data_IF_424951613778
#
_entry.id   IF_424951613778
#
_cell.length_a   1.000
_cell.length_b   1.000
_cell.length_c   1.000
_cell.angle_alpha   90.00
_cell.angle_beta   90.00
_cell.angle_gamma   90.00
#
_symmetry.space_group_name_H-M   'P 1'
#
loop_
_entity.id
_entity.type
_entity.pdbx_description
1 polymer ?
#
# COMPACT_ATOMS: atom_id res chain seq x y z
N UNK A 1 -17.53 -2.44 8.40
CA UNK A 1 -16.49 -2.54 9.15
C UNK A 1 -15.80 -0.81 8.55
N UNK A 2 -14.94 -0.56 9.27
CA UNK A 2 -14.04 1.05 9.19
C UNK A 2 -12.75 0.85 9.65
N UNK A 3 -11.96 1.10 9.11
CA UNK A 3 -10.57 0.96 9.26
C UNK A 3 -9.93 2.39 8.26
N UNK A 4 -8.56 2.30 8.73
CA UNK A 4 -7.77 3.01 8.07
C UNK A 4 -5.83 2.97 8.11
N UNK A 5 -5.53 3.45 7.52
CA UNK A 5 -3.92 3.68 7.84
C UNK A 5 -3.49 4.34 8.83
N UNK A 6 -2.70 3.68 9.97
CA UNK A 6 -2.88 4.90 10.88
C UNK A 6 -0.98 5.92 10.54
N UNK A 7 -0.32 4.57 10.23
CA UNK A 7 1.12 5.14 10.08
C UNK A 7 1.78 4.28 8.96
N UNK A 8 2.54 5.29 8.16
CA UNK A 8 3.99 4.19 7.22
C UNK A 8 4.92 3.55 8.09
N UNK A 9 5.31 2.21 8.44
CA UNK A 9 6.36 2.17 9.44
C UNK A 9 7.81 2.09 9.09
N UNK A 10 7.67 1.51 7.56
CA UNK A 10 8.60 1.65 7.07
C UNK A 10 8.48 1.66 5.55
N UNK A 11 9.45 2.24 5.08
CA UNK A 11 9.74 2.54 3.21
C UNK A 11 10.64 2.48 2.66
N UNK A 12 11.53 0.95 2.44
CA UNK A 12 12.58 0.76 1.90
C UNK A 12 12.58 0.37 0.53
N UNK A 13 13.75 1.34 -0.01
CA UNK A 13 14.11 1.29 -1.35
C UNK A 13 14.10 2.24 -1.79
N UNK A 14 14.67 2.30 -3.21
CA UNK A 14 14.70 3.68 -4.10
C UNK A 14 13.61 4.13 -5.27
N UNK A 15 14.01 4.99 -5.88
CA UNK A 15 13.52 5.75 -7.04
C UNK A 15 14.64 6.63 -7.93
N UNK A 16 14.43 6.31 -8.75
CA UNK A 16 15.39 6.79 -10.06
C UNK A 16 14.65 6.91 -11.47
N UNK A 17 15.32 8.45 -11.46
CA UNK A 17 13.90 9.22 -13.11
C UNK A 17 14.59 10.15 -13.17
N UNK A 18 15.38 10.03 -14.96
CA UNK A 18 16.62 11.05 -15.30
C UNK A 18 16.19 10.98 -16.84
N UNK A 19 16.19 11.71 -17.24
CA UNK A 19 16.14 11.93 -18.77
C UNK A 19 17.12 11.71 -19.81
N UNK A 20 17.22 11.09 -20.68
CA UNK A 20 18.58 10.40 -21.36
C UNK A 20 18.13 11.26 -23.04
N UNK A 21 18.97 12.34 -23.27
CA UNK A 21 18.47 12.63 -24.72
C UNK A 21 17.17 12.51 -25.25
N UNK A 22 16.35 12.93 -24.26
CA UNK A 22 14.61 13.10 -24.54
C UNK A 22 13.84 11.97 -24.26
N UNK A 23 14.83 10.28 -23.87
CA UNK A 23 13.82 9.30 -23.19
C UNK A 23 13.53 9.53 -21.60
N UNK A 24 12.30 9.63 -21.42
CA UNK A 24 12.82 9.25 -19.50
C UNK A 24 12.58 7.61 -19.27
N UNK A 25 13.49 7.58 -18.41
CA UNK A 25 13.77 6.33 -17.65
C UNK A 25 13.80 6.23 -16.31
N UNK A 26 12.76 5.31 -15.89
CA UNK A 26 12.40 5.47 -14.74
C UNK A 26 12.59 3.99 -13.99
N UNK A 27 13.60 3.78 -12.46
CA UNK A 27 13.36 2.71 -11.97
C UNK A 27 12.66 3.06 -10.54
N UNK A 28 12.06 2.37 -10.25
CA UNK A 28 11.75 2.09 -8.68
C UNK A 28 11.41 0.59 -8.10
N UNK A 29 11.47 1.19 -6.69
CA UNK A 29 11.41 -0.15 -6.42
C UNK A 29 11.66 -0.09 -4.54
N UNK A 30 10.07 -0.65 -4.27
CA UNK A 30 9.75 -0.26 -2.83
C UNK A 30 9.17 -1.96 -2.46
N UNK A 31 9.87 -1.91 -0.80
CA UNK A 31 9.04 -2.56 0.51
C UNK A 31 8.41 -1.92 1.14
N UNK A 32 7.19 -1.76 1.77
CA UNK A 32 6.43 -0.94 2.33
C UNK A 32 5.44 -1.57 3.72
N UNK A 33 5.66 -0.71 5.04
CA UNK A 33 5.18 -1.66 6.18
C UNK A 33 4.25 -0.48 6.26
N UNK A 34 3.09 -1.18 6.71
CA UNK A 34 2.25 0.30 7.08
C UNK A 34 1.13 -0.67 8.15
N UNK A 35 1.47 -0.03 9.37
CA UNK A 35 0.18 0.16 10.77
C UNK A 35 -1.41 0.38 10.37
N UNK A 36 -2.07 -0.39 10.48
CA UNK A 36 -3.74 -0.20 10.40
C UNK A 36 -4.45 -0.27 11.34
N UNK A 37 -5.44 0.32 11.53
CA UNK A 37 -6.40 -0.11 12.62
C UNK A 37 -7.87 0.35 11.99
N UNK A 38 -9.14 -0.61 12.59
CA UNK A 38 -10.25 -0.39 12.32
C UNK A 38 -11.02 -0.87 13.47
N UNK A 39 -12.35 -0.80 13.64
CA UNK A 39 -13.38 -1.43 14.13
C UNK A 39 -14.80 -1.81 13.66
N UNK A 40 -15.30 -2.75 14.05
CA UNK A 40 -16.47 -3.07 13.74
C UNK A 40 -17.62 -1.58 14.08
N UNK A 41 -18.75 -1.58 12.75
CA UNK A 41 -19.77 -0.71 12.55
C UNK A 41 -20.22 -1.23 14.14
N UNK A 42 -20.49 -0.12 15.38
CA UNK A 42 -21.20 -0.34 16.30
C UNK A 42 -20.39 -0.66 17.79
N UNK A 43 -19.04 -1.20 17.27
CA UNK A 43 -18.38 -1.25 18.35
C UNK A 43 -17.18 -0.09 18.32
N UNK A 44 -16.49 -0.02 19.61
CA UNK A 44 -15.88 1.11 20.03
C UNK A 44 -14.53 0.42 19.96
N UNK A 45 -14.24 -1.46 20.34
CA UNK A 45 -13.06 -1.80 20.57
C UNK A 45 -12.28 -2.21 18.68
N UNK A 46 -10.82 -1.05 19.36
CA UNK A 46 -10.19 -1.02 18.07
C UNK A 46 -9.56 -2.93 17.98
N UNK A 47 -9.09 -2.70 16.74
CA UNK A 47 -8.50 -3.81 16.23
C UNK A 47 -7.18 -3.35 15.35
N UNK A 48 -6.01 -4.04 15.54
CA UNK A 48 -4.88 -3.48 14.87
C UNK A 48 -4.02 -4.75 14.00
N UNK A 49 -3.48 -4.02 13.08
CA UNK A 49 -2.40 -4.91 12.33
C UNK A 49 -0.99 -4.37 11.85
N UNK A 50 -0.78 -5.33 10.59
CA UNK A 50 0.02 -5.30 9.61
C UNK A 50 -0.29 -4.94 8.20
N UNK A 51 0.25 -4.44 7.41
CA UNK A 51 0.29 -4.47 5.57
C UNK A 51 1.52 -4.37 5.27
N UNK A 52 1.77 -5.72 4.73
CA UNK A 52 3.18 -5.73 4.10
C UNK A 52 2.77 -5.46 2.18
N UNK A 53 3.65 -4.35 1.82
CA UNK A 53 3.95 -4.44 -0.01
C UNK A 53 5.08 -4.97 0.04
N UNK A 54 5.44 -6.05 -0.21
CA UNK A 54 7.01 -6.56 -1.18
C UNK A 54 6.73 -6.18 -2.67
N UNK A 55 8.05 -6.04 -3.40
CA UNK A 55 8.32 -5.97 -4.49
C UNK A 55 6.99 -5.14 -5.36
N UNK A 56 7.17 -3.78 -4.77
CA UNK A 56 6.44 -2.47 -5.26
C UNK A 56 7.64 -2.21 -6.42
N UNK A 57 7.65 -2.11 -7.59
CA UNK A 57 9.19 -1.86 -8.48
C UNK A 57 8.17 -1.72 -10.45
N UNK A 58 9.06 -1.23 -10.83
CA UNK A 58 8.93 -0.96 -12.36
C UNK A 58 8.66 -2.32 -12.79
N UNK A 59 9.28 -3.24 -12.58
CA UNK A 59 9.35 -4.31 -13.49
C UNK A 59 7.58 -5.18 -13.05
N UNK A 60 7.03 -4.55 -11.64
CA UNK A 60 6.04 -5.94 -11.50
C UNK A 60 4.37 -4.97 -11.98
N UNK A 61 3.46 -5.24 -12.62
CA UNK A 61 2.19 -4.96 -12.69
C UNK A 61 1.86 -5.07 -11.01
N UNK A 62 0.84 -3.28 -10.96
CA UNK A 62 0.31 -3.41 -9.46
C UNK A 62 -1.14 -3.90 -9.00
N UNK A 63 -1.68 -4.69 -10.26
CA UNK A 63 -2.60 -5.64 -9.97
C UNK A 63 -1.91 -7.46 -9.35
N UNK A 64 -0.77 -7.12 -9.74
CA UNK A 64 -0.13 -8.39 -9.52
C UNK A 64 0.54 -8.98 -8.22
N UNK A 65 0.81 -7.26 -7.38
CA UNK A 65 1.79 -6.82 -6.54
C UNK A 65 1.07 -7.34 -4.98
N UNK A 66 1.43 -8.18 -4.31
CA UNK A 66 1.02 -9.12 -3.06
C UNK A 66 0.72 -8.05 -1.86
N UNK A 67 -0.34 -7.93 -1.61
CA UNK A 67 -0.62 -6.95 -0.70
C UNK A 67 -0.89 -7.93 0.64
N UNK A 68 -0.64 -8.42 1.47
CA UNK A 68 -0.24 -9.15 2.70
C UNK A 68 -0.58 -8.51 4.10
N UNK A 69 -1.62 -8.70 4.84
CA UNK A 69 -2.28 -8.14 5.90
C UNK A 69 -2.18 -9.32 7.14
N UNK A 70 -2.01 -8.62 8.28
CA UNK A 70 -1.71 -9.67 9.64
C UNK A 70 -2.79 -8.99 10.20
N UNK A 71 -2.70 -9.45 11.73
CA UNK A 71 -3.14 -8.77 12.97
C UNK A 71 -2.80 -9.19 13.74
N UNK A 72 -2.23 -8.06 15.19
CA UNK A 72 -1.59 -8.03 16.00
C UNK A 72 -2.26 -9.36 17.17
N UNK A 73 -3.77 -9.11 16.89
CA UNK A 73 -4.53 -10.28 17.61
C UNK A 73 -5.20 -10.74 17.03
N UNK A 74 -5.46 -12.06 17.33
CA UNK A 74 -6.19 -13.03 16.77
C UNK A 74 -7.68 -13.30 17.75
N UNK A 75 -8.88 -12.67 16.86
CA UNK A 75 -10.19 -12.60 17.40
C UNK A 75 -10.71 -13.02 16.23
N UNK A 76 -12.92 -13.26 16.68
CA UNK A 76 -13.37 -13.47 15.57
C UNK A 76 -14.02 -11.91 15.29
N UNK A 77 -14.02 -10.90 16.07
CA UNK A 77 -14.15 -9.51 14.87
C UNK A 77 -12.69 -9.18 14.36
N UNK A 78 -12.01 -9.36 14.66
CA UNK A 78 -10.70 -9.21 14.12
C UNK A 78 -10.42 -9.36 13.04
N UNK A 79 -10.99 -11.31 12.59
CA UNK A 79 -10.73 -12.04 11.32
C UNK A 79 -11.59 -11.09 10.80
N UNK A 80 -13.04 -10.64 10.91
CA UNK A 80 -14.33 -9.95 9.91
C UNK A 80 -13.39 -8.80 9.64
N UNK A 81 -12.74 -7.69 10.26
CA UNK A 81 -12.24 -6.28 9.76
C UNK A 81 -11.00 -6.64 8.93
N UNK A 82 -10.23 -7.75 9.57
CA UNK A 82 -9.46 -8.11 8.29
C UNK A 82 -9.75 -8.53 6.74
N UNK A 83 -10.85 -9.45 6.75
CA UNK A 83 -11.76 -9.72 5.80
C UNK A 83 -12.17 -8.70 4.68
N UNK A 84 -12.54 -7.94 5.79
CA UNK A 84 -13.26 -6.52 5.10
C UNK A 84 -12.05 -5.95 4.60
N UNK A 85 -10.88 -5.51 4.91
CA UNK A 85 -9.67 -4.85 4.46
C UNK A 85 -8.80 -5.55 3.36
N UNK A 86 -8.91 -6.78 3.67
CA UNK A 86 -8.19 -7.82 2.60
C UNK A 86 -9.77 -7.56 0.84
N UNK A 87 -11.12 -7.84 1.23
CA UNK A 87 -11.40 -7.72 -0.07
C UNK A 87 -12.03 -6.00 -1.01
N UNK A 88 -12.01 -5.22 0.54
CA UNK A 88 -12.25 -3.74 -0.40
C UNK A 88 -10.79 -2.77 -0.16
N UNK A 89 -9.86 -2.74 1.40
CA UNK A 89 -8.88 -2.01 1.46
C UNK A 89 -7.86 -2.55 0.36
N UNK A 90 -7.79 -3.66 -0.05
CA UNK A 90 -6.16 -4.11 -1.21
C UNK A 90 -6.97 -3.15 -2.21
N UNK A 91 -8.20 -2.75 -2.88
CA UNK A 91 -8.48 -2.51 -3.97
C UNK A 91 -8.15 -0.03 -3.86
N UNK A 92 -8.22 0.17 -2.19
CA UNK A 92 -7.98 1.64 -1.92
C UNK A 92 -6.09 1.65 -2.21
N UNK A 93 -5.25 0.41 -1.25
CA UNK A 93 -3.91 0.50 -1.51
C UNK A 93 -3.82 0.48 -3.01
N UNK A 94 -3.83 -0.37 -3.73
CA UNK A 94 -3.77 -0.50 -5.18
C UNK A 94 -4.13 1.39 -5.90
N UNK A 95 -4.88 1.00 -6.06
CA UNK A 95 -5.51 2.78 -6.32
C UNK A 95 -3.72 3.79 -6.07
N UNK A 96 -3.50 3.70 -4.17
CA UNK A 96 -2.36 4.67 -4.48
C UNK A 96 -1.31 4.57 -5.28
N UNK A 97 -0.89 3.10 -5.11
CA UNK A 97 -0.06 2.73 -5.70
C UNK A 97 0.39 3.20 -7.09
N UNK A 98 -0.89 2.67 -7.66
CA UNK A 98 -1.09 3.38 -9.13
C UNK A 98 -0.52 4.66 -9.06
N UNK A 99 -1.36 5.74 -7.99
CA UNK A 99 -1.03 7.43 -8.23
C UNK A 99 0.25 7.35 -7.99
N UNK A 100 0.96 6.88 -7.21
CA UNK A 100 1.94 7.62 -7.21
C UNK A 100 3.41 6.68 -7.96
N UNK A 101 2.81 6.36 -8.82
CA UNK A 101 3.63 5.97 -10.27
C UNK A 101 3.25 6.72 -11.24
N UNK A 102 2.09 7.40 -11.32
CA UNK A 102 1.81 8.11 -12.08
C UNK A 102 2.17 9.64 -11.68
N UNK A 103 2.24 10.13 -10.19
CA UNK A 103 2.80 11.41 -9.99
C UNK A 103 4.32 10.91 -10.14
N UNK A 104 5.08 10.32 -9.74
CA UNK A 104 6.32 9.76 -10.42
C UNK A 104 7.02 10.15 -11.84
N UNK A 105 5.82 9.88 -12.50
CA UNK A 105 5.75 9.56 -14.12
C UNK A 105 5.81 11.30 -14.57
N UNK A 106 4.94 12.00 -14.03
CA UNK A 106 3.96 13.45 -14.18
C UNK A 106 4.87 14.30 -13.49
N UNK A 107 5.34 14.43 -12.20
CA UNK A 107 6.46 15.44 -12.20
C UNK A 107 7.70 15.60 -12.49
N UNK A 108 8.40 14.06 -12.95
CA UNK A 108 9.53 14.21 -13.58
C UNK A 108 9.35 14.80 -15.22
N UNK A 109 7.96 14.45 -16.08
CA UNK A 109 8.18 14.83 -16.94
C UNK A 109 7.54 16.57 -17.40
N UNK A 110 7.15 17.38 -15.96
CA UNK A 110 7.44 18.44 -16.29
C UNK A 110 8.46 19.71 -16.33
N UNK A 111 9.69 18.88 -16.35
CA UNK A 111 10.83 19.34 -16.36
C UNK A 111 11.29 19.93 -17.63
#
# INVERSE_FOLDING_TARGET
AKCEIAKIESCEGEAVANNIKGKFIFFYEWNLTLNWKGHLIGTTKEIEGTINISNFSDENIVAEIKINISLKELSYEAKIVKHFLYNQGRKKIRDQLEKYIKDLKEEFSKG
#
